data_IF_863225824131
#
_entry.id   IF_863225824131
#
_cell.length_a   1.000
_cell.length_b   1.000
_cell.length_c   1.000
_cell.angle_alpha   90.00
_cell.angle_beta   90.00
_cell.angle_gamma   90.00
#
_symmetry.space_group_name_H-M   'P 1'
#
loop_
_entity.id
_entity.type
_entity.pdbx_description
1 polymer ?
#
# COMPACT_ATOMS: atom_id res chain seq x y z
N UNK A 1 3.83 -10.45 -26.10
CA UNK A 1 4.64 -11.26 -25.36
C UNK A 1 5.55 -10.79 -24.71
N UNK A 2 5.24 -10.81 -23.23
CA UNK A 2 5.43 -9.51 -22.35
C UNK A 2 6.52 -10.38 -21.49
N UNK A 3 7.85 -10.54 -21.96
CA UNK A 3 8.70 -11.17 -20.74
C UNK A 3 9.13 -10.42 -19.08
N UNK A 4 8.73 -10.84 -18.13
CA UNK A 4 9.36 -10.53 -16.95
C UNK A 4 10.54 -11.16 -16.61
N UNK A 5 11.48 -10.60 -16.31
CA UNK A 5 12.63 -11.23 -15.88
C UNK A 5 13.58 -10.76 -14.60
N UNK A 6 13.40 -12.14 -13.59
CA UNK A 6 13.18 -11.45 -12.39
C UNK A 6 14.79 -11.39 -12.07
N UNK A 7 15.66 -10.99 -11.92
CA UNK A 7 17.27 -11.05 -11.37
C UNK A 7 17.63 -10.93 -10.25
N UNK A 8 18.35 -12.19 -9.27
CA UNK A 8 18.75 -12.31 -7.74
C UNK A 8 20.02 -11.78 -8.10
N UNK A 9 20.35 -11.11 -7.14
CA UNK A 9 21.81 -11.02 -7.02
C UNK A 9 22.08 -11.51 -5.49
N UNK A 10 23.62 -12.76 -5.59
CA UNK A 10 23.59 -13.54 -4.80
C UNK A 10 24.23 -12.80 -3.37
N UNK A 11 23.50 -13.07 -2.36
CA UNK A 11 23.98 -12.68 -0.67
C UNK A 11 23.51 -11.79 -0.10
N UNK A 12 23.11 -10.59 -0.34
CA UNK A 12 22.29 -9.63 0.13
C UNK A 12 20.61 -10.30 0.54
N UNK A 13 20.77 -10.05 2.06
CA UNK A 13 18.93 -9.73 2.11
C UNK A 13 18.07 -9.54 1.42
N UNK A 14 17.18 -10.40 0.66
CA UNK A 14 15.81 -10.27 0.18
C UNK A 14 15.55 -8.71 -0.48
N UNK A 15 16.12 -8.23 -1.60
CA UNK A 15 15.98 -7.59 -2.33
C UNK A 15 16.62 -8.19 -4.40
N UNK A 16 14.99 -8.57 -4.78
CA UNK A 16 14.42 -8.96 -5.98
C UNK A 16 14.24 -7.77 -6.42
N UNK A 17 14.97 -7.38 -7.68
CA UNK A 17 14.50 -6.44 -8.55
C UNK A 17 13.37 -6.87 -9.57
N UNK A 18 12.70 -6.03 -9.73
CA UNK A 18 11.74 -6.25 -10.53
C UNK A 18 12.26 -5.15 -12.06
N UNK A 19 12.42 -5.69 -13.14
CA UNK A 19 12.66 -5.23 -14.60
C UNK A 19 12.06 -5.41 -15.75
N UNK A 20 10.96 -4.50 -15.76
CA UNK A 20 9.94 -4.09 -16.35
C UNK A 20 10.22 -3.65 -18.09
N UNK A 21 10.50 -4.11 -19.14
CA UNK A 21 11.11 -3.72 -20.48
C UNK A 21 9.63 -2.96 -20.71
N UNK A 22 9.54 -1.75 -21.14
CA UNK A 22 8.05 -1.23 -22.06
C UNK A 22 9.08 -0.58 -22.84
N UNK A 23 8.53 -1.22 -24.49
CA UNK A 23 9.07 0.04 -25.69
C UNK A 23 8.13 1.57 -25.92
N UNK A 24 9.24 2.57 -25.03
CA UNK A 24 8.19 4.03 -25.13
C UNK A 24 8.66 4.74 -26.56
N UNK A 25 7.21 4.80 -27.54
CA UNK A 25 7.65 5.39 -28.83
C UNK A 25 8.57 7.00 -28.40
N UNK A 26 9.49 7.43 -29.03
CA UNK A 26 10.77 8.61 -29.17
C UNK A 26 9.79 9.61 -28.89
N UNK A 27 8.52 9.67 -29.10
CA UNK A 27 8.04 11.52 -28.90
C UNK A 27 7.24 11.82 -27.57
N UNK A 28 7.79 10.37 -26.84
CA UNK A 28 7.69 11.08 -24.96
C UNK A 28 8.84 11.78 -24.50
N UNK A 29 8.33 12.15 -23.91
CA UNK A 29 9.72 13.61 -23.01
C UNK A 29 10.18 12.79 -22.20
N UNK A 30 11.16 13.54 -21.10
CA UNK A 30 11.77 12.95 -20.07
C UNK A 30 10.93 12.86 -18.37
N UNK A 31 9.59 13.88 -18.79
CA UNK A 31 8.76 14.04 -17.67
C UNK A 31 7.76 13.31 -17.98
N UNK A 32 7.17 13.37 -18.91
CA UNK A 32 6.21 12.38 -19.22
C UNK A 32 6.48 10.59 -19.22
N UNK A 33 7.72 10.38 -19.10
CA UNK A 33 8.54 8.69 -18.87
C UNK A 33 8.34 9.12 -17.31
N UNK A 34 9.05 9.96 -16.56
CA UNK A 34 8.77 9.72 -15.20
C UNK A 34 7.52 9.35 -14.31
N UNK A 35 6.49 10.04 -15.10
CA UNK A 35 5.28 10.15 -14.38
C UNK A 35 4.66 8.32 -15.16
N UNK A 36 5.02 8.21 -16.20
CA UNK A 36 4.55 6.74 -17.17
C UNK A 36 4.80 5.51 -15.57
N UNK A 37 6.10 5.96 -15.64
CA UNK A 37 7.24 4.88 -14.21
C UNK A 37 6.54 4.81 -12.83
N UNK A 38 5.83 6.10 -12.31
CA UNK A 38 5.28 6.65 -10.86
C UNK A 38 4.31 5.55 -11.08
N UNK A 39 2.89 6.16 -12.01
CA UNK A 39 1.63 5.55 -12.29
C UNK A 39 2.20 4.37 -12.38
N UNK A 40 2.88 3.62 -12.76
CA UNK A 40 2.47 2.17 -13.14
C UNK A 40 3.00 1.43 -12.00
N UNK A 41 3.82 2.04 -11.26
CA UNK A 41 4.28 1.61 -9.60
C UNK A 41 3.56 1.67 -8.84
N UNK A 42 2.55 3.02 -9.08
CA UNK A 42 1.38 2.89 -7.97
C UNK A 42 0.73 2.20 -8.35
N UNK A 43 -0.16 2.17 -9.65
CA UNK A 43 -1.03 1.32 -10.17
C UNK A 43 -1.12 -0.57 -9.98
N UNK A 44 0.75 -0.78 -10.21
CA UNK A 44 0.66 -2.29 -9.51
C UNK A 44 0.55 -2.51 -8.25
N UNK A 45 0.95 -1.76 -6.89
CA UNK A 45 1.00 -2.12 -5.70
C UNK A 45 -0.68 -1.64 -5.36
N UNK A 46 -1.52 -0.55 -5.93
CA UNK A 46 -2.82 -0.82 -5.65
C UNK A 46 -3.66 -1.78 -6.02
N UNK A 47 -3.11 -2.64 -7.16
CA UNK A 47 -3.94 -3.57 -7.29
C UNK A 47 -3.37 -4.66 -6.68
N UNK A 48 -2.32 -5.11 -6.81
CA UNK A 48 -1.93 -6.05 -5.63
C UNK A 48 -2.74 -5.76 -4.29
N UNK A 49 -2.81 -4.67 -4.03
CA UNK A 49 -3.56 -4.54 -2.73
C UNK A 49 -4.66 -4.72 -2.55
N UNK A 50 -5.65 -4.47 -3.69
CA UNK A 50 -6.87 -4.53 -4.33
C UNK A 50 -7.11 -6.17 -3.94
N UNK A 51 -6.53 -6.94 -4.64
CA UNK A 51 -6.43 -8.17 -5.03
C UNK A 51 -6.56 -9.17 -3.79
N UNK A 52 -5.61 -8.09 -2.42
CA UNK A 52 -5.55 -9.06 -1.17
C UNK A 52 -4.15 -9.92 -1.23
N UNK A 53 -3.89 -9.56 -2.43
CA UNK A 53 -1.88 -10.07 -2.59
C UNK A 53 -0.96 -9.38 -1.69
N UNK A 54 -0.92 -8.13 -1.41
CA UNK A 54 -0.15 -7.83 -0.03
C UNK A 54 -1.01 -6.82 1.02
N UNK A 55 -0.35 -6.99 2.15
CA UNK A 55 -0.36 -5.98 3.25
C UNK A 55 -0.59 -4.44 2.72
N UNK A 56 -1.60 -3.66 3.95
CA UNK A 56 -1.23 -2.51 4.12
C UNK A 56 0.16 -1.59 4.08
N UNK A 57 1.18 -1.96 4.90
CA UNK A 57 2.64 -1.72 5.44
C UNK A 57 3.17 -2.35 4.22
N UNK A 58 2.91 -3.46 3.24
CA UNK A 58 4.06 -3.81 2.81
C UNK A 58 3.41 -3.00 1.36
N UNK A 59 2.41 -2.32 0.75
CA UNK A 59 1.86 -1.68 -0.06
C UNK A 59 2.19 -0.34 0.15
N UNK A 60 2.92 0.13 1.49
CA UNK A 60 2.98 1.34 1.88
C UNK A 60 4.83 1.51 1.63
N UNK A 61 5.19 0.33 1.95
CA UNK A 61 6.67 0.10 1.94
C UNK A 61 7.02 -0.19 0.34
N UNK A 62 6.34 -0.78 -0.84
CA UNK A 62 6.66 -0.87 -1.69
C UNK A 62 6.31 0.66 -2.72
N UNK A 63 6.11 1.50 -2.38
CA UNK A 63 5.31 3.29 -2.75
C UNK A 63 6.60 3.56 -2.12
N UNK A 64 7.03 3.68 -1.06
CA UNK A 64 8.23 4.31 -0.33
C UNK A 64 7.52 5.28 0.47
N UNK A 65 6.34 5.49 0.68
CA UNK A 65 5.39 6.17 1.82
C UNK A 65 4.99 5.71 3.02
N UNK A 66 4.73 6.93 3.65
CA UNK A 66 4.38 6.26 5.24
C UNK A 66 2.77 5.64 5.21
N UNK A 67 2.68 5.15 6.49
CA UNK A 67 1.43 3.85 6.80
C UNK A 67 0.17 5.09 6.20
N UNK A 68 -0.10 6.34 6.91
CA UNK A 68 -0.94 7.19 6.59
C UNK A 68 -1.00 7.52 5.03
N UNK A 69 -0.15 8.07 4.37
CA UNK A 69 -0.28 8.64 3.09
C UNK A 69 -0.79 7.21 1.88
N UNK A 70 -0.10 6.04 2.49
CA UNK A 70 -1.03 5.22 1.24
C UNK A 70 -2.40 4.60 1.86
N UNK A 71 -2.62 5.36 2.87
CA UNK A 71 -4.14 4.84 3.32
C UNK A 71 -5.12 6.10 2.91
N UNK A 72 -4.35 7.69 2.90
CA UNK A 72 -4.46 8.37 1.81
C UNK A 72 -4.60 8.33 0.59
N UNK A 73 -4.28 7.10 -0.09
CA UNK A 73 -4.12 7.09 -1.18
C UNK A 73 -5.02 6.18 -1.57
N UNK A 74 -5.63 4.97 -0.90
CA UNK A 74 -6.52 4.44 -0.66
C UNK A 74 -7.73 4.91 -1.01
N UNK A 75 -8.20 5.84 -0.08
CA UNK A 75 -9.44 6.46 0.43
C UNK A 75 -9.21 7.46 -1.39
N UNK A 76 -8.87 8.21 -1.60
CA UNK A 76 -8.22 8.89 -3.04
C UNK A 76 -9.60 7.77 -3.80
N UNK A 77 -8.74 7.02 -4.17
CA UNK A 77 -9.15 5.73 -5.27
C UNK A 77 -9.96 4.88 -4.61
N UNK A 78 -10.96 5.33 -3.82
CA UNK A 78 -12.20 4.45 -3.03
C UNK A 78 -11.59 2.50 -2.82
N UNK A 79 -10.66 2.40 -2.67
CA UNK A 79 -9.88 1.38 -2.26
C UNK A 79 -10.28 1.09 -0.57
N UNK A 80 -11.04 0.18 -0.25
CA UNK A 80 -11.49 -0.17 0.90
C UNK A 80 -10.23 -0.87 1.85
N UNK A 81 -9.63 -0.11 2.62
CA UNK A 81 -8.54 -0.95 3.87
C UNK A 81 -9.18 -1.49 4.88
N UNK A 82 -9.84 -0.96 5.89
CA UNK A 82 -10.48 -1.48 6.93
C UNK A 82 -11.79 -2.23 6.69
N UNK A 83 -12.17 -2.90 6.71
CA UNK A 83 -13.70 -3.32 7.20
C UNK A 83 -14.12 -3.49 8.19
N UNK A 84 -14.58 -2.15 8.77
CA UNK A 84 -15.38 -2.14 10.13
C UNK A 84 -16.61 -2.39 10.53
N UNK A 85 -16.27 -3.90 11.45
CA UNK A 85 -17.81 -4.53 11.69
C UNK A 85 -18.47 -4.34 12.39
N UNK A 86 -19.66 -4.38 12.94
CA UNK A 86 -20.45 -3.96 13.69
C UNK A 86 -20.23 -4.43 15.37
N UNK A 87 -19.02 -5.37 14.84
CA UNK A 87 -18.62 -6.57 16.29
C UNK A 87 -17.43 -5.44 16.72
N UNK A 88 -16.68 -5.22 15.46
CA UNK A 88 -15.22 -4.22 15.77
C UNK A 88 -16.11 -2.67 16.54
N UNK A 89 -17.12 -2.11 16.35
CA UNK A 89 -18.02 -1.26 17.26
C UNK A 89 -18.18 -1.59 18.25
N UNK A 90 -18.83 -2.70 18.77
CA UNK A 90 -18.99 -3.26 19.69
C UNK A 90 -17.81 -3.33 20.87
N UNK A 91 -17.07 -3.91 20.53
CA UNK A 91 -15.04 -4.03 21.00
C UNK A 91 -15.00 -3.14 21.49
N UNK A 92 -14.96 -1.60 20.67
CA UNK A 92 -14.86 -0.36 20.59
C UNK A 92 -15.81 0.25 22.03
N UNK A 93 -16.57 0.21 22.16
CA UNK A 93 -17.33 0.59 22.94
C UNK A 93 -17.63 -0.05 24.22
N UNK A 94 -16.96 -1.30 24.17
CA UNK A 94 -17.08 -1.83 25.33
C UNK A 94 -15.72 -1.42 25.93
N UNK A 95 -14.38 -1.40 25.40
CA UNK A 95 -12.71 -0.62 25.78
C UNK A 95 -13.02 0.68 26.10
N UNK A 96 -13.79 1.66 25.38
CA UNK A 96 -14.57 2.48 26.31
C UNK A 96 -15.26 2.81 27.18
N UNK A 97 -16.15 2.40 27.25
CA UNK A 97 -16.61 2.23 28.53
C UNK A 97 -15.96 1.67 29.75
N UNK A 98 -15.00 0.76 29.73
CA UNK A 98 -14.12 0.39 30.40
C UNK A 98 -12.99 1.26 31.21
N UNK A 99 -12.47 1.86 30.39
CA UNK A 99 -11.70 3.04 30.25
C UNK A 99 -12.04 4.36 30.81
N UNK A 100 -13.47 4.65 30.65
CA UNK A 100 -14.34 5.43 31.43
C UNK A 100 -14.83 5.00 32.84
N UNK A 101 -14.68 3.75 33.82
CA UNK A 101 -14.73 3.04 34.25
C UNK A 101 -13.63 3.19 35.41
N UNK A 102 -12.55 2.69 34.75
CA UNK A 102 -11.13 3.14 35.40
C UNK A 102 -10.72 5.03 35.82
N UNK A 103 -10.86 5.56 34.94
CA UNK A 103 -10.74 7.31 35.07
C UNK A 103 -11.82 7.43 36.13
N UNK A 104 -12.85 7.05 36.37
CA UNK A 104 -13.18 7.24 37.96
C UNK A 104 -13.34 6.75 38.80
N UNK A 105 -11.99 5.56 39.20
CA UNK A 105 -11.45 4.80 40.05
C UNK A 105 -10.56 5.85 40.87
N UNK A 106 -9.75 6.64 39.55
CA UNK A 106 -8.92 7.01 40.28
C UNK A 106 -9.08 8.48 41.14
N UNK A 107 -10.24 8.91 41.20
CA UNK A 107 -10.82 10.37 41.83
C UNK A 107 -11.30 9.88 42.84
#
# INVERSE_FOLDING_TARGET
MSQLTIITKKGVKMSRELVLKWPIPETVDKELEKEIVSLTKEEVVLKLFKDGKISLGYGAKLLGVSLADFMEVLKERSIPFTHYTKEDWKQDKKAADELMKLSKREK
#
